data_IF_128406065893
#
_entry.id   IF_128406065893
#
_cell.length_a   1.000
_cell.length_b   1.000
_cell.length_c   1.000
_cell.angle_alpha   90.00
_cell.angle_beta   90.00
_cell.angle_gamma   90.00
#
_symmetry.space_group_name_H-M   'P 1'
#
loop_
_entity.id
_entity.type
_entity.pdbx_description
1 polymer ?
#
# COMPACT_ATOMS: atom_id res chain seq x y z
N UNK A 1 -1.78 -11.33 21.80
CA UNK A 1 -1.24 -10.20 20.86
C UNK A 1 0.18 -9.47 20.73
N UNK A 2 0.57 -8.68 22.09
CA UNK A 2 1.94 -7.89 22.14
C UNK A 2 2.97 -9.01 22.76
N UNK A 3 2.77 -9.60 23.86
CA UNK A 3 3.59 -10.91 24.45
C UNK A 3 3.99 -12.13 23.37
N UNK A 4 2.54 -12.73 22.80
CA UNK A 4 2.71 -13.77 21.51
C UNK A 4 4.03 -13.77 20.54
N UNK A 5 4.17 -11.83 19.85
CA UNK A 5 4.86 -11.52 19.21
C UNK A 5 6.07 -11.66 19.64
N UNK A 6 6.26 -10.64 21.09
CA UNK A 6 7.78 -10.58 21.77
C UNK A 6 8.57 -12.38 21.59
N UNK A 7 7.61 -13.44 22.05
CA UNK A 7 8.07 -14.13 22.78
C UNK A 7 8.54 -15.35 21.63
N UNK A 8 7.82 -14.66 20.35
CA UNK A 8 7.75 -15.59 19.13
C UNK A 8 9.08 -14.66 18.39
N UNK A 9 9.73 -13.55 19.08
CA UNK A 9 11.15 -12.89 18.35
C UNK A 9 10.27 -12.09 17.33
N UNK A 10 8.80 -11.77 16.82
CA UNK A 10 8.79 -11.52 15.48
C UNK A 10 9.23 -9.23 15.49
N UNK A 11 9.48 -9.36 14.38
CA UNK A 11 9.24 -7.87 14.48
C UNK A 11 8.20 -6.78 12.92
N UNK A 12 7.80 -5.87 13.18
CA UNK A 12 7.01 -5.24 12.53
C UNK A 12 5.99 -4.81 12.81
N UNK A 13 4.60 -4.84 12.21
CA UNK A 13 3.09 -4.10 12.88
C UNK A 13 2.23 -4.52 12.94
N UNK A 14 1.16 -4.87 13.85
CA UNK A 14 0.25 -5.15 14.27
C UNK A 14 -1.00 -3.97 14.31
N UNK A 15 -1.78 -3.73 13.74
CA UNK A 15 -2.88 -2.85 13.94
C UNK A 15 -4.11 -3.48 14.29
N UNK A 16 -4.63 -3.21 15.03
CA UNK A 16 -6.06 -3.46 15.57
C UNK A 16 -6.96 -2.09 15.87
N UNK A 17 -8.04 -2.56 14.84
CA UNK A 17 -9.81 -1.44 14.74
C UNK A 17 -10.53 -2.07 15.73
N UNK A 18 -11.66 -1.86 15.99
CA UNK A 18 -13.51 -2.73 15.69
C UNK A 18 -13.24 -2.81 14.59
N UNK A 19 -12.74 -2.18 13.68
CA UNK A 19 -12.94 -2.80 11.66
C UNK A 19 -12.15 -4.23 11.72
N UNK A 20 -11.45 -4.90 12.58
CA UNK A 20 -10.39 -6.00 12.25
C UNK A 20 -8.90 -5.43 12.66
N UNK A 21 -7.85 -6.42 11.85
CA UNK A 21 -7.18 -6.60 11.77
C UNK A 21 -5.78 -6.04 10.31
N UNK A 22 -4.99 -5.42 10.65
CA UNK A 22 -4.37 -5.21 9.59
C UNK A 22 -2.50 -5.49 10.00
N UNK A 23 -2.01 -6.45 9.92
CA UNK A 23 -0.21 -6.81 10.17
C UNK A 23 0.61 -7.01 8.99
N UNK A 24 1.56 -6.94 9.17
CA UNK A 24 3.25 -7.18 8.46
C UNK A 24 4.23 -7.19 9.57
N UNK A 25 4.57 -8.74 9.94
CA UNK A 25 5.53 -8.97 10.61
C UNK A 25 6.34 -10.06 10.20
N UNK A 26 7.47 -9.99 10.40
CA UNK A 26 8.95 -10.64 10.02
C UNK A 26 9.40 -11.70 11.00
N UNK A 27 9.85 -12.76 11.24
CA UNK A 27 10.55 -13.94 11.68
C UNK A 27 11.04 -14.71 11.43
N UNK A 28 11.57 -15.62 12.06
CA UNK A 28 11.83 -17.53 11.53
C UNK A 28 10.72 -17.81 11.04
N UNK A 29 10.44 -18.77 9.74
CA UNK A 29 9.33 -19.67 9.24
C UNK A 29 8.49 -20.40 10.24
N UNK A 30 9.32 -20.68 11.73
CA UNK A 30 8.40 -21.00 12.89
C UNK A 30 7.80 -20.36 13.69
N UNK A 31 8.42 -18.83 13.67
CA UNK A 31 8.12 -17.46 14.77
C UNK A 31 6.89 -17.36 14.12
N UNK A 32 6.88 -17.13 12.04
CA UNK A 32 5.60 -16.63 11.89
C UNK A 32 4.11 -18.02 11.82
N UNK A 33 4.87 -18.82 11.51
CA UNK A 33 3.77 -20.23 11.64
C UNK A 33 3.10 -20.10 13.05
N UNK A 34 3.74 -19.93 13.96
CA UNK A 34 3.46 -20.00 15.39
C UNK A 34 2.21 -18.47 15.76
N UNK A 35 2.43 -17.67 14.75
CA UNK A 35 1.61 -16.52 14.97
C UNK A 35 0.36 -16.77 14.08
N UNK A 36 0.47 -17.16 12.79
CA UNK A 36 -0.43 -17.40 11.68
C UNK A 36 -0.91 -18.71 12.53
N UNK A 37 -0.60 -19.92 13.38
CA UNK A 37 -1.84 -20.58 14.49
C UNK A 37 -2.53 -19.96 15.16
N UNK A 38 -2.16 -18.81 16.22
CA UNK A 38 -2.48 -18.22 17.07
C UNK A 38 -3.93 -17.62 16.15
N UNK A 39 -3.39 -16.84 15.42
CA UNK A 39 -4.54 -16.47 14.47
C UNK A 39 -6.05 -17.50 14.14
N UNK A 40 -5.56 -18.56 13.58
CA UNK A 40 -6.04 -19.75 12.99
C UNK A 40 -7.07 -20.27 14.32
N UNK A 41 -6.50 -20.40 15.67
CA UNK A 41 -7.18 -20.45 16.97
C UNK A 41 -8.22 -19.89 17.55
N UNK A 42 -8.21 -18.47 16.79
CA UNK A 42 -9.11 -17.61 17.27
C UNK A 42 -10.63 -17.65 16.13
N UNK A 43 -11.77 -17.93 16.26
CA UNK A 43 -12.82 -17.51 15.31
C UNK A 43 -13.01 -16.45 14.60
N UNK A 44 -12.53 -15.68 15.47
CA UNK A 44 -12.07 -14.02 14.89
C UNK A 44 -11.58 -13.72 13.42
N UNK A 45 -10.75 -14.31 13.57
CA UNK A 45 -9.54 -14.54 12.85
C UNK A 45 -9.23 -15.30 12.06
N UNK A 46 -10.12 -16.57 11.83
CA UNK A 46 -9.95 -17.82 11.01
C UNK A 46 -10.09 -17.28 9.26
N UNK A 47 -9.29 -17.22 8.83
CA UNK A 47 -9.11 -17.32 7.00
C UNK A 47 -8.97 -16.24 6.59
N UNK A 48 -8.36 -15.47 7.43
CA UNK A 48 -7.45 -14.41 6.85
C UNK A 48 -6.47 -14.40 6.01
N UNK A 49 -6.44 -13.91 4.43
CA UNK A 49 -5.50 -14.30 3.65
C UNK A 49 -4.01 -13.81 4.17
N UNK A 50 -3.11 -14.86 4.22
CA UNK A 50 -1.81 -14.65 4.64
C UNK A 50 -1.07 -14.74 3.63
N UNK A 51 0.05 -13.10 3.36
CA UNK A 51 0.87 -13.17 2.18
C UNK A 51 2.20 -13.65 2.55
N UNK A 52 3.12 -14.10 2.24
CA UNK A 52 4.35 -14.25 2.80
C UNK A 52 5.73 -14.47 1.68
N UNK A 53 6.76 -13.41 1.92
CA UNK A 53 7.43 -13.19 1.14
C UNK A 53 9.17 -13.38 2.31
N UNK A 54 10.15 -13.70 1.50
CA UNK A 54 11.36 -13.85 1.86
C UNK A 54 12.63 -12.92 1.52
N UNK A 55 13.17 -12.85 2.51
CA UNK A 55 14.26 -11.90 3.12
C UNK A 55 15.97 -12.43 3.46
N UNK A 56 17.17 -11.98 3.14
CA UNK A 56 18.03 -12.93 3.86
C UNK A 56 18.34 -12.02 5.41
N UNK A 57 17.89 -10.95 5.45
CA UNK A 57 17.75 -9.89 6.53
C UNK A 57 16.88 -9.32 7.18
N UNK A 58 16.22 -9.21 8.58
CA UNK A 58 15.12 -8.78 9.24
C UNK A 58 14.37 -7.23 8.66
N UNK A 59 13.44 -7.02 8.30
CA UNK A 59 13.03 -5.93 7.10
C UNK A 59 12.11 -4.90 7.89
N UNK A 60 12.31 -5.22 9.53
CA UNK A 60 11.33 -4.65 10.40
C UNK A 60 12.63 -4.50 11.56
N UNK A 61 12.80 -2.84 12.08
CA UNK A 61 13.79 -2.50 13.33
C UNK A 61 13.24 -3.12 14.44
N UNK A 62 11.68 -3.26 14.79
CA UNK A 62 11.12 -3.63 16.49
C UNK A 62 9.56 -3.85 15.47
N UNK A 63 9.05 -4.52 16.94
CA UNK A 63 8.07 -4.75 16.76
C UNK A 63 6.98 -3.57 17.29
N UNK A 64 5.59 -3.45 16.80
CA UNK A 64 4.87 -2.59 17.22
C UNK A 64 3.21 -2.97 16.90
N UNK A 65 2.82 -3.46 17.88
CA UNK A 65 0.97 -3.37 18.38
C UNK A 65 0.79 -2.10 18.67
N UNK A 66 -0.34 -1.67 18.01
CA UNK A 66 -1.22 -0.43 18.58
C UNK A 66 -2.37 -0.68 18.31
N UNK A 67 -2.96 -0.36 18.80
CA UNK A 67 -5.00 0.37 18.97
C UNK A 67 -4.87 0.90 18.25
N UNK A 68 -5.62 1.22 16.97
CA UNK A 68 -5.97 2.52 16.21
C UNK A 68 -7.77 2.39 16.02
N UNK A 69 -7.74 3.71 15.89
CA UNK A 69 -9.60 3.73 15.27
C UNK A 69 -9.82 3.01 13.97
N UNK A 70 -9.05 2.66 12.95
CA UNK A 70 -9.05 2.17 11.60
C UNK A 70 -8.02 1.55 11.47
N UNK A 71 -7.70 0.24 11.23
CA UNK A 71 -6.55 -0.44 10.59
C UNK A 71 -6.11 0.09 8.85
N UNK A 72 -6.88 0.87 8.28
CA UNK A 72 -6.37 1.79 7.39
C UNK A 72 -6.93 3.19 7.72
N UNK A 73 -6.40 4.00 7.19
CA UNK A 73 -7.00 5.11 8.08
C UNK A 73 -7.68 6.35 7.26
N UNK A 74 -9.21 6.03 6.71
CA UNK A 74 -9.98 6.99 6.02
C UNK A 74 -10.52 8.00 6.41
N UNK A 75 -10.85 7.95 7.96
CA UNK A 75 -11.67 9.23 8.49
C UNK A 75 -13.39 9.00 8.38
N UNK A 76 -13.39 8.13 7.79
CA UNK A 76 -15.18 7.73 7.68
C UNK A 76 -15.47 6.69 8.53
N UNK A 77 -16.27 6.67 9.47
CA UNK A 77 -16.77 5.69 10.86
C UNK A 77 -17.74 4.49 10.16
N UNK A 78 -18.52 5.47 8.99
CA UNK A 78 -19.82 4.63 8.44
C UNK A 78 -19.08 3.42 7.22
N UNK A 79 -18.20 3.73 6.96
CA UNK A 79 -17.74 2.92 6.16
C UNK A 79 -17.08 1.67 6.67
N UNK A 80 -18.28 0.22 6.03
CA UNK A 80 -17.63 -0.53 7.12
C UNK A 80 -17.42 -1.99 5.41
N UNK A 81 -15.98 -1.71 4.93
CA UNK A 81 -15.56 -3.05 3.98
C UNK A 81 -16.43 -4.20 4.16
N UNK A 82 -16.43 -5.04 5.60
CA UNK A 82 -17.30 -6.37 5.84
C UNK A 82 -18.88 -6.61 5.54
N UNK A 83 -19.36 -5.15 5.27
CA UNK A 83 -20.82 -5.44 4.72
C UNK A 83 -20.95 -5.10 3.45
N UNK A 84 -20.30 -4.23 2.66
CA UNK A 84 -20.18 -4.07 1.77
C UNK A 84 -19.27 -3.23 1.03
N UNK A 85 -18.47 -3.87 0.09
CA UNK A 85 -17.49 -3.69 -0.72
C UNK A 85 -17.76 -4.17 -2.22
N UNK A 86 -16.22 -4.02 -2.93
CA UNK A 86 -16.26 -3.69 -4.50
C UNK A 86 -15.80 -5.25 -4.96
N UNK A 87 -16.57 -5.53 -6.28
CA UNK A 87 -16.24 -7.01 -6.75
C UNK A 87 -14.62 -6.98 -6.43
N UNK A 88 -13.78 -8.09 -6.71
CA UNK A 88 -12.52 -8.53 -7.17
C UNK A 88 -12.71 -8.54 -8.91
N UNK A 89 -11.40 -8.37 -9.39
CA UNK A 89 -11.05 -8.86 -10.26
C UNK A 89 -9.97 -9.77 -10.41
N UNK A 90 -9.49 -10.72 -10.92
CA UNK A 90 -8.49 -11.79 -10.81
C UNK A 90 -7.10 -10.73 -11.30
N UNK A 91 -6.04 -11.09 -11.16
CA UNK A 91 -4.99 -10.27 -11.96
C UNK A 91 -5.01 -11.03 -13.91
N UNK A 92 -4.95 -11.97 -13.68
CA UNK A 92 -5.15 -12.78 -14.98
C UNK A 92 -6.08 -12.09 -15.81
N UNK A 93 -7.51 -11.58 -15.54
CA UNK A 93 -8.30 -11.16 -16.26
C UNK A 93 -8.08 -9.61 -16.27
N UNK A 94 -7.73 -8.88 -15.44
CA UNK A 94 -7.60 -7.83 -15.25
C UNK A 94 -6.26 -7.55 -16.40
N UNK A 95 -4.99 -8.17 -16.50
CA UNK A 95 -4.28 -8.17 -17.74
C UNK A 95 -4.59 -8.51 -18.74
N UNK A 96 -5.50 -9.32 -18.88
CA UNK A 96 -6.20 -10.15 -20.23
C UNK A 96 -7.00 -8.67 -20.77
N UNK A 97 -8.25 -7.86 -20.20
CA UNK A 97 -8.75 -6.61 -20.63
C UNK A 97 -7.72 -5.60 -20.74
N UNK A 98 -6.30 -5.54 -20.49
CA UNK A 98 -5.35 -4.40 -20.49
C UNK A 98 -5.00 -4.94 -22.27
N UNK A 99 -4.34 -5.94 -22.44
CA UNK A 99 -4.15 -6.43 -23.57
C UNK A 99 -5.17 -6.47 -24.56
N UNK A 100 -6.53 -6.72 -24.80
CA UNK A 100 -7.67 -6.43 -25.28
C UNK A 100 -7.58 -4.87 -25.27
N UNK A 101 -7.35 -4.07 -24.73
CA UNK A 101 -7.51 -2.43 -25.05
C UNK A 101 -8.95 -1.99 -24.63
N UNK A 102 -9.43 -2.77 -24.20
CA UNK A 102 -10.87 -2.68 -23.46
C UNK A 102 -10.85 -1.22 -22.62
N UNK A 103 -12.01 -0.41 -22.54
CA UNK A 103 -12.09 0.55 -22.00
C UNK A 103 -12.68 0.42 -20.23
N UNK A 104 -10.91 1.06 -19.57
CA UNK A 104 -11.26 0.66 -18.12
C UNK A 104 -10.90 2.32 -18.02
N UNK A 105 -10.83 2.38 -16.48
CA UNK A 105 -10.37 3.04 -15.89
C UNK A 105 -9.52 2.64 -14.24
N UNK A 106 -7.84 2.53 -14.87
CA UNK A 106 -7.26 1.99 -14.25
C UNK A 106 -7.07 3.28 -12.65
N UNK A 107 -7.00 3.30 -11.21
CA UNK A 107 -7.14 3.77 -10.18
C UNK A 107 -6.30 3.80 -9.26
N UNK A 108 -5.07 4.26 -9.10
CA UNK A 108 -4.22 3.95 -8.28
C UNK A 108 -4.94 4.93 -6.64
N UNK A 109 -5.00 4.38 -5.64
CA UNK A 109 -5.42 4.45 -4.23
C UNK A 109 -4.37 4.64 -3.59
N UNK A 110 -3.23 4.62 -3.99
CA UNK A 110 -1.89 4.81 -3.11
C UNK A 110 -1.61 6.86 -2.91
N UNK A 111 -0.89 7.03 -2.56
CA UNK A 111 -0.39 7.67 -1.86
C UNK A 111 1.15 8.57 -2.93
N UNK A 112 1.08 9.73 -3.31
CA UNK A 112 2.06 9.95 -4.35
C UNK A 112 3.70 9.29 -4.21
N UNK A 113 4.21 9.10 -3.13
CA UNK A 113 5.38 9.05 -2.99
C UNK A 113 5.36 7.07 -3.60
N UNK A 114 4.08 6.44 -3.62
CA UNK A 114 4.82 4.96 -3.99
C UNK A 114 4.16 5.14 -5.46
N UNK A 115 3.39 6.05 -6.09
CA UNK A 115 2.90 6.17 -7.84
C UNK A 115 4.36 6.58 -8.07
N UNK A 116 5.11 7.36 -7.51
CA UNK A 116 6.17 7.79 -8.22
C UNK A 116 7.81 6.25 -8.36
N UNK A 117 7.60 5.57 -7.24
CA UNK A 117 8.43 4.25 -7.24
C UNK A 117 7.41 3.13 -8.21
N UNK A 118 6.40 3.24 -9.09
CA UNK A 118 6.03 2.57 -9.59
C UNK A 118 4.48 2.55 -9.77
N UNK A 119 3.90 2.88 -10.75
CA UNK A 119 2.08 2.26 -11.46
C UNK A 119 1.97 1.55 -12.72
N UNK A 120 0.46 1.32 -12.37
CA UNK A 120 0.14 0.76 -13.56
C UNK A 120 0.15 1.81 -15.25
N UNK A 121 0.27 1.71 -16.18
CA UNK A 121 0.30 2.40 -17.43
C UNK A 121 -0.79 3.03 -17.69
N UNK A 122 -1.25 4.58 -18.04
CA UNK A 122 -2.05 5.25 -17.80
C UNK A 122 -2.78 5.08 -16.73
N UNK A 123 -2.73 4.91 -15.09
CA UNK A 123 -3.34 4.98 -14.44
C UNK A 123 -3.41 6.25 -13.74
N UNK A 124 -4.93 6.89 -13.45
CA UNK A 124 -5.19 7.68 -12.94
C UNK A 124 -4.41 7.96 -11.93
N UNK A 125 -3.60 9.05 -11.26
CA UNK A 125 -3.26 10.37 -10.10
C UNK A 125 -4.41 11.03 -9.94
N UNK A 126 -4.67 10.09 -8.88
CA UNK A 126 -5.51 11.48 -7.92
C UNK A 126 -4.77 12.30 -6.80
N UNK A 127 -3.97 12.50 -7.37
CA UNK A 127 -2.80 13.97 -6.41
C UNK A 127 -3.23 13.72 -4.71
N UNK A 128 -3.06 12.51 -4.61
CA UNK A 128 -3.11 12.37 -2.85
C UNK A 128 -1.99 11.95 -2.11
N UNK A 129 -1.99 12.79 -1.12
CA UNK A 129 -0.80 12.62 -0.08
C UNK A 129 -0.65 11.00 0.76
N UNK A 130 -2.04 11.74 1.22
CA UNK A 130 -2.52 10.09 1.81
C UNK A 130 -3.93 9.77 1.71
N UNK A 131 -4.31 8.50 2.10
CA UNK A 131 -5.38 7.79 1.58
C UNK A 131 -6.59 8.67 2.34
N UNK A 132 -6.48 9.36 3.49
CA UNK A 132 -7.95 10.20 4.32
C UNK A 132 -8.00 10.89 2.85
N UNK A 133 -7.50 11.53 2.16
CA UNK A 133 -7.86 12.94 0.97
C UNK A 133 -8.49 11.66 -0.48
N UNK A 134 -8.61 10.59 -0.58
CA UNK A 134 -9.36 9.52 -1.07
C UNK A 134 -10.77 10.19 -1.42
N UNK A 135 -11.46 10.05 -0.13
CA UNK A 135 -13.03 10.30 -0.75
C UNK A 135 -13.07 12.41 -1.65
N UNK A 136 -11.63 12.94 -1.36
CA UNK A 136 -12.43 14.65 -1.59
C UNK A 136 -11.56 14.62 -3.07
N UNK A 137 -10.98 13.66 -3.51
CA UNK A 137 -9.83 13.53 -4.63
C UNK A 137 -11.36 12.44 -5.94
N UNK A 138 -12.01 11.97 -5.22
CA UNK A 138 -12.47 11.27 -6.41
C UNK A 138 -13.84 12.25 -6.64
N UNK A 139 -14.61 13.22 -6.26
CA UNK A 139 -15.19 14.14 -6.72
C UNK A 139 -14.36 14.86 -7.18
N UNK A 140 -13.13 15.38 -7.90
CA UNK A 140 -12.64 15.59 -8.80
C UNK A 140 -12.73 14.79 -10.58
N UNK A 141 -13.01 13.78 -10.20
CA UNK A 141 -13.23 12.82 -11.61
C UNK A 141 -14.59 12.80 -11.93
N UNK A 142 -14.43 13.16 -13.56
CA UNK A 142 -15.52 13.79 -14.43
C UNK A 142 -16.72 12.49 -14.07
N UNK A 143 -17.78 13.31 -13.87
CA UNK A 143 -19.50 12.76 -13.87
C UNK A 143 -19.61 11.39 -15.00
N UNK A 144 -19.03 11.30 -15.96
CA UNK A 144 -19.09 10.59 -17.06
C UNK A 144 -18.55 9.26 -16.60
N UNK A 145 -17.65 9.24 -15.68
CA UNK A 145 -16.86 7.85 -15.04
C UNK A 145 -17.59 7.12 -14.26
N UNK A 146 -18.65 7.62 -13.78
CA UNK A 146 -19.29 7.61 -12.88
C UNK A 146 -19.92 5.65 -13.10
N UNK A 147 -20.81 5.87 -14.82
CA UNK A 147 -20.88 4.70 -15.26
C UNK A 147 -20.11 3.93 -16.03
N UNK A 148 -18.22 3.94 -15.59
CA UNK A 148 -18.02 3.54 -16.69
C UNK A 148 -16.76 2.59 -16.41
N UNK A 149 -16.42 1.43 -16.97
CA UNK A 149 -15.32 0.10 -16.07
C UNK A 149 -14.22 1.17 -15.00
N UNK A 150 -14.06 1.21 -13.79
CA UNK A 150 -12.93 1.41 -12.84
C UNK A 150 -12.63 0.10 -12.17
N UNK A 151 -10.87 -0.03 -12.42
CA UNK A 151 -10.21 -0.86 -11.73
C UNK A 151 -9.72 -0.12 -10.58
N UNK A 152 -9.70 -0.24 -9.42
CA UNK A 152 -9.06 0.56 -8.36
C UNK A 152 -7.57 -1.01 -8.02
N UNK A 153 -6.37 -0.19 -7.52
CA UNK A 153 -5.23 -0.97 -7.16
C UNK A 153 -5.15 -0.04 -5.96
N UNK A 154 -4.14 -1.11 -5.03
CA UNK A 154 -3.22 -0.68 -3.95
C UNK A 154 -1.89 -2.05 -4.26
N UNK A 155 -0.85 -1.49 -3.40
CA UNK A 155 0.22 -2.66 -2.97
C UNK A 155 -0.60 -3.66 -2.38
N UNK A 156 -1.38 -4.23 -1.81
CA UNK A 156 -1.80 -5.33 -1.04
C UNK A 156 -3.28 -5.92 -0.95
N UNK A 157 -4.13 -5.12 -1.53
CA UNK A 157 -5.57 -4.61 -1.60
C UNK A 157 -6.48 -3.78 -0.59
N UNK A 158 -5.88 -3.74 0.56
CA UNK A 158 -6.78 -3.68 1.73
C UNK A 158 -7.27 -2.15 1.66
N UNK A 159 -6.66 -1.10 1.21
CA UNK A 159 -7.46 -0.05 0.62
C UNK A 159 -8.51 0.13 -0.24
N UNK A 160 -8.20 -0.75 -1.44
CA UNK A 160 -9.48 -0.77 -2.15
C UNK A 160 -10.93 -1.50 -1.25
N UNK A 161 -11.04 -2.17 -0.29
CA UNK A 161 -11.66 -2.36 -0.06
C UNK A 161 -12.83 -1.40 0.82
N UNK A 162 -11.89 -0.49 1.40
CA UNK A 162 -12.41 1.22 1.60
C UNK A 162 -13.06 2.17 0.64
N UNK A 163 -12.12 1.93 -0.68
CA UNK A 163 -11.86 2.73 -1.51
C UNK A 163 -13.19 2.51 -2.38
N UNK A 164 -13.51 1.34 -2.73
CA UNK A 164 -14.63 0.71 -3.17
C UNK A 164 -15.75 1.20 -2.53
N UNK A 165 -16.30 0.87 -1.08
CA UNK A 165 -17.14 1.52 -0.46
C UNK A 165 -17.74 3.00 -0.49
N UNK A 166 -16.42 3.75 -0.67
CA UNK A 166 -16.65 5.23 -0.65
C UNK A 166 -16.84 5.71 -2.15
N UNK A 167 -16.33 5.12 -3.61
CA UNK A 167 -16.64 5.26 -4.65
C UNK A 167 -18.22 4.78 -4.81
N UNK A 168 -18.77 3.71 -4.70
CA UNK A 168 -20.20 3.51 -4.59
C UNK A 168 -20.69 4.47 -3.81
N UNK A 169 -20.38 5.00 -2.49
CA UNK A 169 -21.16 5.66 -1.81
C UNK A 169 -21.48 6.97 -2.81
N UNK A 170 -20.41 7.11 -3.25
CA UNK A 170 -20.31 8.85 -4.65
C UNK A 170 -20.88 8.37 -5.86
N UNK A 171 -21.59 7.43 -5.94
CA UNK A 171 -22.23 7.16 -7.13
C UNK A 171 -21.31 6.36 -8.45
N UNK A 172 -20.05 5.77 -8.60
CA UNK A 172 -19.80 4.86 -9.29
C UNK A 172 -20.66 3.65 -8.80
N UNK A 173 -21.02 3.43 -10.67
CA UNK A 173 -21.75 2.10 -10.06
C UNK A 173 -20.89 0.79 -10.97
N UNK A 174 -19.97 0.77 -11.61
CA UNK A 174 -18.85 0.09 -12.10
C UNK A 174 -17.61 0.01 -11.47
N UNK A 175 -17.37 -0.15 -10.23
CA UNK A 175 -15.79 -0.31 -9.92
C UNK A 175 -16.11 -1.75 -9.15
N UNK A 176 -14.07 -2.27 -9.45
CA UNK A 176 -14.15 -3.25 -9.69
C UNK A 176 -12.59 -3.18 -8.97
N UNK A 177 -12.24 -4.04 -7.66
CA UNK A 177 -11.08 -4.02 -6.82
C UNK A 177 -9.66 -4.76 -7.43
N UNK A 178 -8.57 -4.95 -8.10
CA UNK A 178 -7.22 -5.58 -7.98
C UNK A 178 -7.00 -6.73 -7.16
N UNK A 179 -7.62 -8.16 -6.89
CA UNK A 179 -7.20 -9.14 -6.10
C UNK A 179 -6.05 -8.93 -5.90
N UNK A 180 -5.56 -8.86 -4.51
CA UNK A 180 -4.44 -9.42 -3.86
C UNK A 180 -3.20 -8.18 -4.10
N UNK A 181 -4.05 -6.70 -4.53
CA UNK A 181 -3.09 -5.59 -5.32
C UNK A 181 -2.02 -5.66 -6.20
N UNK A 182 -1.06 -4.84 -6.26
CA UNK A 182 0.09 -5.50 -7.37
C UNK A 182 0.81 -6.53 -6.83
N UNK A 183 1.46 -6.84 -5.33
CA UNK A 183 2.12 -8.07 -5.20
C UNK A 183 1.18 -9.52 -5.73
N UNK A 184 -0.21 -9.63 -5.55
CA UNK A 184 -0.99 -10.35 -6.34
C UNK A 184 -0.93 -10.24 -7.51
N UNK A 185 -0.95 -9.09 -8.36
CA UNK A 185 -0.87 -9.27 -9.81
C UNK A 185 0.67 -9.97 -9.89
N UNK A 186 1.80 -9.46 -9.51
CA UNK A 186 3.20 -9.81 -9.72
C UNK A 186 3.24 -11.56 -10.01
N UNK A 187 2.97 -11.80 -8.78
CA UNK A 187 2.64 -13.26 -8.55
C UNK A 187 2.19 -14.20 -9.38
N UNK A 188 0.92 -13.34 -9.98
CA UNK A 188 0.16 -14.33 -10.74
C UNK A 188 0.92 -13.90 -12.79
N UNK A 189 0.97 -13.02 -12.99
CA UNK A 189 1.23 -12.58 -14.03
C UNK A 189 2.25 -11.41 -14.10
N UNK A 190 3.60 -11.13 -13.24
CA UNK A 190 4.71 -10.89 -13.39
C UNK A 190 3.90 -8.84 -13.60
N UNK A 191 4.94 -8.19 -14.92
CA UNK A 191 5.25 -7.07 -14.82
C UNK A 191 4.17 -6.35 -15.87
N UNK A 192 3.45 -7.02 -16.73
CA UNK A 192 2.53 -6.42 -17.52
C UNK A 192 1.99 -5.21 -17.43
N UNK A 193 1.91 -4.19 -18.16
CA UNK A 193 1.18 -2.56 -18.30
C UNK A 193 1.84 -1.92 -16.61
N UNK A 194 2.94 -2.84 -15.69
CA UNK A 194 3.34 -1.97 -15.18
C UNK A 194 4.71 -1.11 -14.99
N UNK A 195 4.70 -0.24 -15.08
CA UNK A 195 5.71 0.82 -15.32
C UNK A 195 6.27 0.97 -13.90
N UNK A 196 8.30 0.67 -13.63
CA UNK A 196 8.79 0.59 -12.18
C UNK A 196 9.00 -0.15 -11.02
N UNK A 197 9.22 -0.07 -9.83
CA UNK A 197 8.66 -0.93 -8.92
C UNK A 197 7.09 -0.64 -7.68
N UNK A 198 7.47 -1.64 -7.29
CA UNK A 198 6.33 -1.68 -6.40
C UNK A 198 6.59 -1.56 -4.86
N UNK A 199 6.19 0.14 -4.14
CA UNK A 199 6.39 0.41 -2.58
C UNK A 199 6.13 -0.43 -2.01
N UNK A 200 6.49 -1.04 -0.90
CA UNK A 200 6.21 -1.67 -0.17
C UNK A 200 6.94 -1.41 1.44
N UNK A 201 6.33 -1.38 2.78
CA UNK A 201 6.41 -1.11 4.32
C UNK A 201 7.12 -1.02 5.05
N UNK A 202 8.82 -1.70 4.52
CA UNK A 202 9.44 -2.31 5.00
C UNK A 202 11.00 -1.92 4.93
N UNK A 203 11.79 -2.50 5.17
CA UNK A 203 13.28 -2.10 4.99
C UNK A 203 13.78 -2.45 3.76
N UNK A 204 13.24 -3.17 2.65
CA UNK A 204 13.16 -3.44 1.47
C UNK A 204 12.77 -2.13 0.34
N UNK A 205 12.09 -1.22 0.88
CA UNK A 205 11.25 0.00 0.36
C UNK A 205 10.56 -0.08 -0.63
N UNK A 206 11.40 -1.17 -1.59
CA UNK A 206 10.21 -1.12 -3.53
C UNK A 206 10.74 -2.61 -3.56
N UNK A 207 9.91 -3.47 -4.48
CA UNK A 207 10.01 -4.85 -4.57
C UNK A 207 9.86 -4.57 -6.51
N UNK A 208 10.61 -5.18 -7.58
CA UNK A 208 10.53 -5.65 -8.78
C UNK A 208 9.33 -6.53 -9.04
N UNK A 209 8.76 -6.21 -10.32
CA UNK A 209 7.84 -7.02 -10.83
C UNK A 209 8.13 -8.90 -10.87
N UNK A 210 8.98 -9.29 -10.68
CA UNK A 210 9.28 -10.50 -9.83
C UNK A 210 9.23 -10.79 -8.31
N UNK A 211 9.11 -9.82 -7.55
CA UNK A 211 8.69 -9.61 -6.34
C UNK A 211 10.27 -9.77 -5.44
N UNK A 212 11.13 -9.35 -6.12
CA UNK A 212 12.57 -9.39 -5.56
C UNK A 212 12.99 -7.60 -5.18
N UNK A 213 13.63 -7.64 -4.31
CA UNK A 213 13.86 -6.19 -3.70
C UNK A 213 14.82 -5.82 -4.86
N UNK A 214 14.14 -4.29 -4.98
CA UNK A 214 14.78 -3.39 -5.72
C UNK A 214 15.73 -2.39 -5.38
N UNK A 215 16.26 -1.89 -6.17
CA UNK A 215 17.73 -0.92 -5.85
C UNK A 215 16.65 0.38 -5.54
N UNK A 216 15.69 0.31 -5.18
CA UNK A 216 14.75 1.96 -4.64
C UNK A 216 15.45 2.40 -2.99
N UNK A 217 15.83 3.20 -2.74
CA UNK A 217 16.31 3.33 -1.50
C UNK A 217 15.37 4.66 -0.43
N UNK A 218 15.38 4.74 0.84
CA UNK A 218 14.58 6.03 1.33
C UNK A 218 15.77 6.92 1.72
N UNK A 219 15.27 8.05 1.16
CA UNK A 219 16.16 9.22 2.29
C UNK A 219 16.03 9.35 3.31
N UNK A 220 17.15 9.00 4.13
CA UNK A 220 17.05 8.90 5.69
C UNK A 220 16.41 10.25 6.38
N UNK A 221 16.74 11.45 5.76
CA UNK A 221 16.39 12.77 6.32
C UNK A 221 14.70 13.21 5.98
N UNK A 222 14.36 12.97 4.55
CA UNK A 222 12.73 13.29 4.37
C UNK A 222 12.09 12.09 4.16
N UNK A 223 12.45 10.77 4.48
CA UNK A 223 11.74 9.58 4.06
C UNK A 223 11.06 9.09 2.94
N UNK A 224 11.21 10.30 1.55
CA UNK A 224 10.92 9.76 0.69
C UNK A 224 11.98 8.50 -0.11
N UNK A 225 10.98 7.91 -1.06
CA UNK A 225 11.30 6.45 -1.88
C UNK A 225 12.68 7.61 -3.30
N UNK A 226 13.71 6.89 -3.49
CA UNK A 226 14.88 7.24 -4.66
C UNK A 226 14.59 5.97 -5.45
N UNK A 227 14.19 6.35 -6.44
CA UNK A 227 15.09 5.06 -7.76
C UNK A 227 16.24 5.65 -8.18
N UNK A 228 17.32 4.89 -8.85
CA UNK A 228 18.24 4.92 -9.17
C UNK A 228 18.98 6.01 -9.54
N UNK A 229 17.98 6.35 -10.64
CA UNK A 229 17.95 7.68 -11.57
C UNK A 229 18.30 9.25 -9.84
N UNK A 230 16.89 9.03 -9.30
CA UNK A 230 17.51 10.55 -8.50
C UNK A 230 18.18 9.90 -7.29
N UNK A 231 18.83 8.60 -6.97
CA UNK A 231 20.58 8.27 -6.02
C UNK A 231 21.58 8.63 -6.84
N UNK A 232 21.24 9.56 -8.22
CA UNK A 232 22.45 10.10 -9.09
C UNK A 232 22.34 11.57 -8.89
N UNK A 233 21.67 12.21 -8.19
CA UNK A 233 21.48 13.27 -8.18
C UNK A 233 22.39 13.91 -7.42
N UNK A 234 23.34 15.30 -7.60
CA UNK A 234 23.94 16.02 -6.64
C UNK A 234 23.77 16.44 -5.42
N UNK A 235 21.97 16.39 -5.39
CA UNK A 235 20.73 16.85 -4.20
C UNK A 235 21.15 15.56 -3.37
N UNK A 236 21.28 14.69 -4.01
CA UNK A 236 21.50 12.90 -2.94
C UNK A 236 22.83 13.25 -2.18
N UNK A 237 22.47 13.26 -0.86
CA UNK A 237 23.78 12.65 0.22
C UNK A 237 23.25 12.37 1.17
N UNK A 238 23.25 10.94 1.29
CA UNK A 238 23.20 9.80 2.32
C UNK A 238 23.23 10.04 3.49
N UNK A 239 21.81 10.24 4.08
CA UNK A 239 21.57 10.78 5.44
C UNK A 239 21.77 12.30 5.60
N UNK A 240 21.55 12.74 4.36
CA UNK A 240 21.81 14.34 4.89
C UNK A 240 20.40 14.86 3.79
N UNK A 241 20.59 14.83 2.28
CA UNK A 241 19.15 15.31 1.39
C UNK A 241 19.61 14.85 0.04
N UNK A 242 18.39 14.84 -0.02
CA UNK A 242 17.72 14.24 -1.98
C UNK A 242 17.34 15.75 -2.62
N UNK A 243 16.97 15.33 -3.73
CA UNK A 243 16.46 16.22 -4.88
C UNK A 243 14.76 16.96 -3.80
N UNK A 244 14.11 15.94 -3.11
CA UNK A 244 12.52 16.41 -2.62
C UNK A 244 13.13 17.36 -1.30
N UNK A 245 14.29 17.01 -0.44
CA UNK A 245 13.99 17.72 0.74
C UNK A 245 15.83 19.14 0.79
N UNK A 246 16.29 18.85 -0.19
CA UNK A 246 17.59 19.70 -0.03
C UNK A 246 17.25 21.26 0.46
N UNK A 247 16.05 21.80 -0.42
CA UNK A 247 15.63 22.99 0.22
C UNK A 247 15.24 23.12 1.50
N UNK A 248 14.67 22.00 2.14
CA UNK A 248 14.11 21.97 3.62
C UNK A 248 15.06 22.12 4.45
N UNK A 249 16.57 21.55 3.76
CA UNK A 249 17.86 21.38 5.04
C UNK A 249 18.26 23.56 5.10
N UNK A 250 17.60 24.55 4.38
CA UNK A 250 17.99 25.91 4.61
C UNK A 250 16.66 26.33 5.08
N UNK A 251 15.89 26.14 5.91
CA UNK A 251 15.17 26.25 6.80
C UNK A 251 15.41 26.27 8.30
N UNK A 252 15.92 27.34 8.92
CA UNK A 252 16.22 27.84 10.01
C UNK A 252 14.92 27.22 11.12
N UNK A 253 15.13 26.81 12.31
CA UNK A 253 13.88 26.93 12.93
C UNK A 253 13.39 28.05 13.86
N UNK A 254 12.44 28.95 13.19
CA UNK A 254 11.95 29.65 14.70
C UNK A 254 12.01 28.94 15.53
N UNK A 255 13.18 29.75 16.44
CA UNK A 255 12.96 30.26 17.88
C UNK A 255 11.91 30.91 18.73
N UNK A 256 11.37 30.17 19.42
CA UNK A 256 10.20 30.98 19.95
C UNK A 256 11.19 31.76 20.90
N UNK A 257 11.69 32.90 20.70
CA UNK A 257 12.36 33.98 21.55
C UNK A 257 10.80 34.95 21.90
N UNK A 258 10.25 34.83 22.99
CA UNK A 258 9.23 35.57 22.62
C UNK A 258 8.71 35.35 23.84
#
# INVERSE_FOLDING_TARGET
MRSLCTDLGLKGTVLLATEGINFFLAGTATAVEGFTAFLDGDERFHGIPVKTSFTDYPPFNRLNVRKKSEIISVGLDHINPAIFTGPEIEPRDFKALLDRGEAVHVLDTRNDYELRVGTFTNAIDLDIRTFRDFPKAIQRLPATMKDEPVVMFCTGGIRCEKASAIMMEAGFTNVMQLKGGVLGYFEEVGGDHWDGDCFVFDQRVAVNPSLEESEVVVCYACREPLSVAEQSSPDYAVGRSCPYCIDRLNLTPITDEG
#
